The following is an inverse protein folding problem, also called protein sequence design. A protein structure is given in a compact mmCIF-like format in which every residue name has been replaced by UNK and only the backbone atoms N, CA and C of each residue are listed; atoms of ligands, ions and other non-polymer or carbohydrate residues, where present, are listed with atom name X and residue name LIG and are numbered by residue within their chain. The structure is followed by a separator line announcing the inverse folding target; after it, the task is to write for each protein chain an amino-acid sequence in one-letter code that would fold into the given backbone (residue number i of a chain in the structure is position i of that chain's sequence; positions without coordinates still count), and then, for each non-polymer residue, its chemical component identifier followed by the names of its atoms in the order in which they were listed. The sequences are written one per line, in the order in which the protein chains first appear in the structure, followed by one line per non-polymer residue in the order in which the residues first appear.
data_IF_848390984443
#
_entry.id   IF_848390984443
#
_cell.length_a   1.000
_cell.length_b   1.000
_cell.length_c   1.000
_cell.angle_alpha   90.00
_cell.angle_beta   90.00
_cell.angle_gamma   90.00
#
_symmetry.space_group_name_H-M   'P 1'
#
loop_
_entity.id
_entity.type
_entity.pdbx_description
1 polymer ?
#
# COMPACT_ATOMS: atom_id res chain seq x y z
N UNK A 1 -44.75 -56.79 27.86
CA UNK A 1 -43.64 -56.09 28.37
C UNK A 1 -42.58 -55.48 27.31
N UNK A 2 -42.97 -54.25 27.30
CA UNK A 2 -42.26 -53.47 26.31
C UNK A 2 -40.60 -53.85 26.74
N UNK A 3 -39.79 -54.50 26.14
CA UNK A 3 -38.15 -54.33 26.14
C UNK A 3 -37.61 -53.03 26.27
N UNK A 4 -37.40 -52.44 27.48
CA UNK A 4 -36.34 -51.03 27.19
C UNK A 4 -35.05 -51.24 27.49
N UNK A 5 -34.77 -51.03 26.43
CA UNK A 5 -32.81 -51.03 25.64
C UNK A 5 -32.30 -50.19 26.61
N UNK A 6 -30.80 -51.04 27.34
CA UNK A 6 -30.38 -50.05 28.03
C UNK A 6 -29.53 -49.11 27.75
N UNK A 7 -29.56 -47.52 28.56
CA UNK A 7 -29.11 -46.46 28.16
C UNK A 7 -27.51 -46.37 27.45
N UNK A 8 -26.48 -47.11 28.03
CA UNK A 8 -25.40 -47.30 27.65
C UNK A 8 -25.19 -47.97 26.76
N UNK A 9 -26.39 -48.61 25.58
CA UNK A 9 -26.28 -49.38 24.55
C UNK A 9 -27.09 -48.31 23.44
N UNK A 10 -28.09 -48.23 23.70
CA UNK A 10 -28.59 -46.66 23.41
C UNK A 10 -27.16 -45.78 22.91
N UNK A 11 -26.15 -44.74 23.94
CA UNK A 11 -25.65 -44.48 23.62
C UNK A 11 -24.34 -44.36 22.21
N UNK A 12 -24.14 -45.72 22.71
CA UNK A 12 -23.07 -46.96 21.83
C UNK A 12 -23.66 -46.75 20.63
N UNK A 13 -24.89 -47.40 19.93
CA UNK A 13 -25.52 -47.34 19.07
C UNK A 13 -25.16 -45.64 18.32
N UNK A 14 -26.29 -45.17 18.85
CA UNK A 14 -26.22 -43.61 18.70
C UNK A 14 -24.89 -43.03 18.11
N UNK A 15 -23.48 -43.24 18.89
CA UNK A 15 -22.48 -42.46 18.61
C UNK A 15 -21.97 -43.66 17.47
N UNK A 16 -22.03 -45.01 17.55
CA UNK A 16 -21.96 -45.38 16.31
C UNK A 16 -22.36 -44.92 14.71
N UNK A 17 -23.60 -44.57 14.69
CA UNK A 17 -24.83 -44.07 14.03
C UNK A 17 -24.04 -42.60 13.47
N UNK A 18 -23.95 -41.96 14.40
CA UNK A 18 -23.57 -41.03 14.08
C UNK A 18 -21.89 -40.87 13.48
N UNK A 19 -21.27 -41.39 13.66
CA UNK A 19 -20.03 -41.41 12.97
C UNK A 19 -19.99 -41.57 11.80
N UNK A 20 -20.82 -42.76 11.37
CA UNK A 20 -20.95 -43.52 10.19
C UNK A 20 -21.65 -42.57 9.19
N UNK A 21 -22.58 -41.99 9.88
CA UNK A 21 -23.46 -40.73 8.83
C UNK A 21 -22.95 -39.38 9.30
N UNK A 22 -21.61 -39.35 9.88
CA UNK A 22 -21.67 -38.14 9.71
C UNK A 22 -21.19 -37.45 8.03
N UNK A 23 -21.99 -36.50 7.75
CA UNK A 23 -21.29 -35.94 6.54
C UNK A 23 -20.05 -35.14 6.75
N UNK A 24 -19.33 -35.12 5.97
CA UNK A 24 -18.12 -34.36 5.69
C UNK A 24 -18.80 -33.03 6.05
N UNK A 25 -18.05 -31.88 6.73
CA UNK A 25 -18.07 -30.59 6.93
C UNK A 25 -19.02 -29.81 5.84
N UNK A 26 -19.72 -29.36 5.88
CA UNK A 26 -20.07 -28.83 4.51
C UNK A 26 -19.27 -27.49 4.05
N UNK A 27 -18.53 -28.12 3.30
CA UNK A 27 -17.74 -26.89 2.89
C UNK A 27 -18.57 -26.00 1.48
N UNK A 28 -19.10 -24.59 2.11
CA UNK A 28 -19.97 -23.84 1.63
C UNK A 28 -18.87 -23.48 0.44
N UNK A 29 -19.03 -23.58 -0.80
CA UNK A 29 -18.81 -22.81 -1.96
C UNK A 29 -18.54 -21.81 -2.35
N UNK A 30 -18.48 -20.78 -1.54
CA UNK A 30 -18.77 -19.76 -1.35
C UNK A 30 -17.49 -19.18 -2.29
N UNK A 31 -17.89 -18.44 -3.51
CA UNK A 31 -17.03 -17.46 -4.52
C UNK A 31 -17.49 -15.79 -4.81
N UNK A 32 -16.52 -15.15 -4.29
CA UNK A 32 -16.78 -13.14 -4.64
C UNK A 32 -16.17 -13.42 -5.02
N UNK A 33 -16.75 -12.20 -6.53
CA UNK A 33 -16.17 -11.93 -7.92
C UNK A 33 -15.85 -10.13 -7.47
N UNK A 34 -14.91 -9.11 -7.30
CA UNK A 34 -14.91 -7.89 -7.20
C UNK A 34 -14.53 -7.81 -8.48
N UNK A 35 -15.65 -7.02 -9.42
CA UNK A 35 -15.40 -5.89 -10.50
C UNK A 35 -14.92 -4.85 -10.72
N UNK A 36 -14.01 -4.00 -10.52
CA UNK A 36 -13.94 -2.72 -10.43
C UNK A 36 -13.64 -2.48 -12.12
N UNK A 37 -14.61 -1.18 -12.60
CA UNK A 37 -14.35 -0.84 -13.94
C UNK A 37 -14.54 0.78 -14.06
N UNK A 38 -13.37 0.87 -14.85
CA UNK A 38 -13.38 3.03 -14.61
C UNK A 38 -13.78 3.34 -16.75
N UNK A 39 -14.41 3.61 -16.81
CA UNK A 39 -14.40 4.66 -18.02
C UNK A 39 -14.12 5.72 -18.03
N UNK A 40 -13.52 6.49 -19.07
CA UNK A 40 -13.07 8.10 -18.91
C UNK A 40 -14.25 9.03 -19.24
N UNK A 41 -14.62 9.72 -18.94
CA UNK A 41 -15.89 10.78 -19.17
C UNK A 41 -16.15 11.30 -20.30
N UNK A 42 -15.10 11.17 -21.58
CA UNK A 42 -15.50 11.01 -22.79
C UNK A 42 -15.79 9.68 -23.53
N UNK A 43 -15.68 8.54 -22.42
CA UNK A 43 -15.96 7.26 -22.73
C UNK A 43 -14.88 6.56 -23.91
N UNK A 44 -13.28 7.63 -24.23
CA UNK A 44 -12.37 7.43 -24.76
C UNK A 44 -12.03 6.05 -24.43
N UNK A 45 -11.65 5.89 -22.92
CA UNK A 45 -11.04 4.68 -22.58
C UNK A 45 -11.76 3.91 -21.46
N UNK A 46 -11.71 2.88 -21.23
CA UNK A 46 -11.89 2.03 -20.64
C UNK A 46 -11.38 0.77 -19.62
N UNK A 47 -11.48 0.51 -18.35
CA UNK A 47 -10.50 -0.04 -18.23
C UNK A 47 -11.00 -1.35 -16.83
N UNK A 48 -10.96 -2.55 -16.96
CA UNK A 48 -11.34 -3.03 -15.88
C UNK A 48 -10.37 -3.95 -15.22
N UNK A 49 -10.87 -4.23 -14.06
CA UNK A 49 -9.82 -5.06 -13.16
C UNK A 49 -11.13 -6.16 -12.33
N UNK A 50 -10.57 -7.46 -12.63
CA UNK A 50 -11.20 -8.85 -11.51
C UNK A 50 -10.69 -9.27 -10.66
N UNK A 51 -11.01 -9.47 -9.16
CA UNK A 51 -10.68 -10.33 -8.16
C UNK A 51 -11.42 -11.76 -8.56
N UNK A 52 -10.77 -12.54 -8.13
CA UNK A 52 -12.18 -13.73 -7.78
C UNK A 52 -11.77 -14.64 -6.57
N UNK A 53 -12.22 -14.56 -5.70
CA UNK A 53 -11.67 -15.63 -4.33
C UNK A 53 -12.68 -16.51 -4.12
N UNK A 54 -12.06 -17.43 -3.83
CA UNK A 54 -12.97 -19.48 -3.71
C UNK A 54 -12.98 -19.62 -2.29
N UNK A 55 -13.62 -19.79 -1.45
CA UNK A 55 -13.52 -20.51 -0.55
C UNK A 55 -13.08 -19.29 1.17
N UNK A 56 -13.42 -20.51 2.44
CA UNK A 56 -13.24 -19.26 3.05
C UNK A 56 -11.66 -19.07 3.69
N UNK A 57 -10.54 -19.81 3.27
CA UNK A 57 -9.53 -19.70 3.85
C UNK A 57 -8.64 -18.66 2.51
N UNK A 58 -9.08 -18.36 1.52
CA UNK A 58 -8.39 -17.44 0.16
C UNK A 58 -8.78 -16.09 0.49
N UNK A 59 -10.48 -15.72 1.39
CA UNK A 59 -10.76 -14.58 1.38
C UNK A 59 -9.88 -14.02 2.71
N UNK A 60 -9.76 -15.04 3.98
CA UNK A 60 -9.72 -14.63 5.00
C UNK A 60 -7.60 -14.41 4.82
N UNK A 61 -7.02 -14.81 4.38
CA UNK A 61 -5.70 -14.70 4.11
C UNK A 61 -5.64 -13.58 3.10
N UNK A 62 -6.35 -13.06 1.69
CA UNK A 62 -6.45 -12.14 1.16
C UNK A 62 -6.70 -10.66 2.14
N UNK A 63 -8.16 -11.02 3.05
CA UNK A 63 -7.69 -9.78 3.96
C UNK A 63 -6.75 -9.61 4.86
N UNK A 64 -5.67 -10.10 5.44
CA UNK A 64 -4.97 -10.30 6.03
C UNK A 64 -3.65 -9.73 5.68
N UNK A 65 -3.69 -10.25 4.38
CA UNK A 65 -2.73 -9.29 3.12
C UNK A 65 -3.25 -7.62 2.74
N UNK A 66 -3.95 -7.60 2.36
CA UNK A 66 -5.16 -6.26 2.45
C UNK A 66 -4.56 -5.36 4.00
N UNK A 67 -4.30 -6.05 4.37
CA UNK A 67 -4.91 -5.26 6.10
C UNK A 67 -2.93 -4.63 6.51
N UNK A 68 -1.99 -5.82 6.30
CA UNK A 68 -0.72 -5.60 6.18
C UNK A 68 0.12 -4.63 5.36
N UNK A 69 -1.00 -4.30 4.08
CA UNK A 69 -0.76 -3.57 3.01
C UNK A 69 -1.09 -1.89 3.67
N UNK A 70 -2.28 -2.09 3.98
CA UNK A 70 -2.58 -0.30 4.45
C UNK A 70 -1.62 -0.19 5.18
N UNK A 71 -1.52 -1.15 6.60
CA UNK A 71 -0.55 -0.40 7.45
C UNK A 71 1.34 -0.47 7.02
N UNK A 72 1.58 -1.29 6.16
CA UNK A 72 2.67 -0.56 5.45
C UNK A 72 2.62 1.14 4.91
N UNK A 73 1.82 1.11 4.39
CA UNK A 73 1.22 2.41 3.41
C UNK A 73 1.41 3.36 4.17
N UNK A 74 0.84 3.47 5.31
CA UNK A 74 0.53 4.32 6.15
C UNK A 74 1.73 4.66 7.33
N UNK A 75 2.65 3.71 7.68
CA UNK A 75 3.35 4.17 8.08
C UNK A 75 5.17 4.60 6.94
N UNK A 76 5.13 4.14 5.52
CA UNK A 76 5.42 4.83 4.29
C UNK A 76 5.32 6.07 4.41
N UNK A 77 3.80 6.17 4.83
CA UNK A 77 3.23 8.32 4.46
C UNK A 77 3.49 8.49 5.22
N UNK A 78 3.45 8.21 6.70
CA UNK A 78 4.10 8.77 8.02
C UNK A 78 5.53 9.26 7.67
N UNK A 79 6.31 8.30 7.10
CA UNK A 79 7.63 8.67 6.80
C UNK A 79 8.09 9.82 5.89
N UNK A 80 7.18 9.81 4.96
CA UNK A 80 7.26 10.92 4.09
C UNK A 80 6.74 12.05 4.47
N UNK A 81 5.81 12.41 5.01
CA UNK A 81 5.21 13.41 6.27
C UNK A 81 6.66 13.72 6.89
N UNK A 82 7.22 13.36 7.75
CA UNK A 82 8.42 13.36 8.53
C UNK A 82 9.69 13.82 7.63
N UNK A 83 9.65 13.38 6.65
CA UNK A 83 10.94 13.78 5.91
C UNK A 83 10.95 15.36 5.34
N UNK A 84 9.85 15.26 4.92
CA UNK A 84 9.00 16.87 4.53
C UNK A 84 8.89 18.12 5.61
N UNK A 85 8.64 17.55 6.74
CA UNK A 85 8.23 18.41 7.86
C UNK A 85 10.40 18.81 8.42
N UNK A 86 11.08 18.00 8.16
CA UNK A 86 12.60 17.84 8.29
C UNK A 86 12.94 19.09 7.45
N UNK A 87 12.28 20.02 5.93
CA UNK A 87 12.56 20.93 5.55
C UNK A 87 12.80 22.00 6.31
N UNK A 88 13.52 22.99 7.17
CA UNK A 88 13.64 23.94 7.70
C UNK A 88 14.30 25.15 7.19
N UNK A 89 13.59 26.52 7.67
CA UNK A 89 14.49 27.53 6.85
C UNK A 89 15.63 27.96 6.45
N UNK A 90 16.05 27.12 8.15
CA UNK A 90 17.62 27.00 7.66
C UNK A 90 18.26 25.98 7.15
N UNK A 91 18.10 25.02 7.09
CA UNK A 91 17.82 23.67 6.11
C UNK A 91 18.26 24.03 4.76
N UNK A 92 16.64 24.89 4.01
CA UNK A 92 17.14 25.52 3.00
C UNK A 92 18.20 26.44 2.77
N UNK A 93 18.36 27.36 3.42
CA UNK A 93 19.75 28.85 3.83
C UNK A 93 20.86 27.74 3.76
N UNK A 94 21.08 26.92 4.05
CA UNK A 94 22.64 25.76 4.05
C UNK A 94 22.63 25.56 2.64
N UNK A 95 21.69 24.90 2.36
CA UNK A 95 21.80 24.10 0.66
C UNK A 95 22.05 25.38 -0.14
N UNK A 96 21.48 26.26 0.00
CA UNK A 96 21.62 27.06 -0.75
C UNK A 96 23.05 27.79 -1.16
N UNK A 97 23.40 27.87 0.36
CA UNK A 97 24.45 28.96 0.26
C UNK A 97 25.88 27.68 0.02
N UNK A 98 25.29 26.23 0.50
CA UNK A 98 26.82 25.69 -0.16
C UNK A 98 26.69 25.31 -1.37
N UNK A 99 25.35 25.95 -2.40
CA UNK A 99 25.38 25.74 -3.99
C UNK A 99 25.69 27.04 -4.54
N UNK A 100 26.31 28.39 -3.59
CA UNK A 100 27.01 28.82 -4.50
C UNK A 100 25.33 29.91 -4.96
N UNK A 101 24.34 29.91 -4.07
CA UNK A 101 23.05 30.28 -4.87
C UNK A 101 22.47 30.43 -6.42
N UNK A 102 23.06 29.07 -7.08
CA UNK A 102 22.65 29.04 -8.39
C UNK A 102 22.19 27.27 -8.63
N UNK A 103 21.44 26.99 -9.78
CA UNK A 103 21.24 26.00 -10.13
C UNK A 103 21.96 25.07 -9.95
N UNK A 104 22.10 23.56 -9.43
CA UNK A 104 23.23 22.49 -9.95
C UNK A 104 23.21 21.97 -11.11
N UNK A 105 21.86 22.03 -11.63
CA UNK A 105 22.10 21.31 -13.49
C UNK A 105 22.63 22.33 -13.78
N UNK A 106 21.82 23.66 -14.20
CA UNK A 106 21.68 24.69 -15.58
C UNK A 106 22.60 25.84 -15.06
N UNK A 107 23.53 26.07 -13.98
CA UNK A 107 24.28 26.57 -13.44
C UNK A 107 23.13 28.21 -13.27
N UNK A 108 22.31 28.42 -13.89
CA UNK A 108 21.64 30.07 -13.36
C UNK A 108 21.41 30.15 -12.08
N UNK A 109 21.79 31.42 -11.14
CA UNK A 109 21.82 32.12 -10.29
C UNK A 109 20.62 32.55 -9.80
N UNK A 110 20.51 32.90 -9.01
CA UNK A 110 18.63 33.12 -7.77
C UNK A 110 18.63 35.03 -8.61
N UNK A 111 19.41 35.91 -9.08
CA UNK A 111 20.00 36.69 -10.03
C UNK A 111 19.10 36.76 -11.03
N UNK A 112 18.54 35.82 -11.89
CA UNK A 112 17.71 35.25 -13.12
C UNK A 112 16.76 34.01 -12.93
N UNK A 113 16.64 33.40 -11.92
CA UNK A 113 15.83 32.27 -11.91
C UNK A 113 15.17 32.11 -10.28
N UNK A 114 14.18 31.77 -9.98
CA UNK A 114 13.61 31.34 -8.50
C UNK A 114 14.13 29.91 -8.07
N UNK A 115 14.92 29.73 -7.38
CA UNK A 115 15.50 28.41 -6.77
C UNK A 115 14.78 27.53 -5.81
N UNK A 116 14.90 26.46 -5.94
CA UNK A 116 14.24 25.73 -4.89
C UNK A 116 15.37 24.62 -4.42
N UNK A 117 15.12 24.03 -3.43
CA UNK A 117 15.59 22.96 -2.69
C UNK A 117 14.94 22.03 -2.80
N UNK A 118 15.20 20.74 -3.42
CA UNK A 118 14.97 19.39 -3.98
C UNK A 118 15.63 18.18 -3.32
N UNK A 119 14.47 17.37 -3.38
CA UNK A 119 15.95 15.93 -3.22
C UNK A 119 16.30 15.35 -4.09
N UNK A 120 17.42 15.39 -3.84
CA UNK A 120 18.28 13.96 -5.21
C UNK A 120 17.39 12.84 -5.40
N UNK A 121 17.19 12.29 -4.44
CA UNK A 121 16.79 10.93 -4.07
C UNK A 121 15.69 11.54 -3.74
N UNK A 122 13.97 11.39 -4.46
CA UNK A 122 12.35 11.44 -3.82
C UNK A 122 12.20 11.06 -2.36
N UNK A 123 11.85 11.57 -1.89
CA UNK A 123 11.16 11.06 -0.35
C UNK A 123 9.97 9.98 -0.96
N UNK A 124 9.26 10.04 -2.03
CA UNK A 124 8.84 8.91 -2.47
C UNK A 124 9.27 7.43 -2.55
N UNK A 125 10.52 7.56 -3.06
CA UNK A 125 11.41 6.71 -3.75
C UNK A 125 12.45 6.41 -2.32
N UNK A 126 11.88 7.40 -0.94
CA UNK A 126 12.40 6.39 0.49
C UNK A 126 14.36 7.37 0.83
N UNK A 127 14.14 8.77 0.03
CA UNK A 127 15.28 9.78 0.09
C UNK A 127 14.64 10.45 1.31
N UNK A 128 15.60 10.79 2.15
CA UNK A 128 16.22 11.24 3.15
C UNK A 128 15.99 13.27 3.30
N UNK A 129 15.80 14.04 4.28
CA UNK A 129 15.87 15.04 4.21
C UNK A 129 17.15 15.31 4.86
N UNK A 130 18.62 15.52 4.60
CA UNK A 130 19.70 15.12 4.98
C UNK A 130 20.78 15.98 3.69
N UNK A 131 21.41 16.74 4.10
CA UNK A 131 21.86 17.46 2.76
C UNK A 131 22.91 17.18 1.73
N UNK A 132 23.62 15.88 2.20
CA UNK A 132 23.90 15.03 0.92
C UNK A 132 22.97 14.60 -0.20
N UNK A 133 21.63 14.66 0.11
CA UNK A 133 20.73 14.16 -0.56
C UNK A 133 19.78 15.52 -1.11
N UNK A 134 20.00 16.52 -0.55
CA UNK A 134 19.43 18.23 -1.16
C UNK A 134 20.40 18.63 -1.97
N UNK A 135 19.28 19.38 -2.92
CA UNK A 135 20.03 20.14 -4.29
C UNK A 135 19.28 21.39 -4.36
N UNK A 136 20.27 22.13 -4.68
CA UNK A 136 19.33 23.82 -5.48
C UNK A 136 19.11 23.54 -6.78
N UNK A 137 17.73 23.53 -7.62
CA UNK A 137 17.10 23.76 -8.85
C UNK A 137 16.71 24.90 -9.22
N UNK A 138 16.56 25.54 -10.52
CA UNK A 138 15.63 26.29 -10.57
C UNK A 138 14.38 25.62 -11.20
N UNK A 139 13.08 26.68 -11.23
CA UNK A 139 12.00 25.83 -11.30
C UNK A 139 11.67 25.02 -13.08
N UNK A 140 12.89 25.00 -14.00
CA UNK A 140 12.50 24.92 -14.70
C UNK A 140 13.04 22.80 -14.55
N UNK A 141 14.56 23.01 -14.08
CA UNK A 141 15.20 22.04 -14.30
C UNK A 141 14.35 21.11 -13.07
N UNK A 142 13.71 21.66 -11.72
CA UNK A 142 12.99 20.64 -11.13
C UNK A 142 11.94 20.17 -11.31
N UNK A 143 11.07 20.92 -12.85
CA UNK A 143 9.95 20.38 -13.37
C UNK A 143 10.35 19.01 -14.08
N UNK A 144 11.78 19.43 -14.86
CA UNK A 144 11.61 18.22 -15.59
C UNK A 144 12.35 16.71 -15.17
N UNK A 145 13.42 17.34 -14.00
CA UNK A 145 13.57 15.99 -13.14
C UNK A 145 12.51 15.07 -12.38
N UNK A 146 11.43 16.19 -12.08
CA UNK A 146 10.22 15.30 -11.37
C UNK A 146 10.55 14.61 -10.41
N UNK A 147 9.85 13.01 -10.15
CA UNK A 147 10.40 12.17 -9.61
C UNK A 147 11.63 11.14 -9.80
N UNK A 148 12.08 11.75 -10.64
CA UNK A 148 13.50 10.94 -11.36
C UNK A 148 14.57 11.35 -10.21
N UNK A 149 15.63 10.69 -10.51
CA UNK A 149 16.67 10.42 -9.39
C UNK A 149 18.09 10.00 -10.33
#
# INVERSE_FOLDING_TARGET
MSATMPQNWFNYIEHKLFQNNKLGQPNPSMRIKFVVTYTSPMGRNSYSRCLVLSGVDEISQTIVNMNQRIQKKSAEAFQRERERSKMSLDVRHRVLERDGRGCKYCGRGSDVVTLHVDHIRPISKGGRTELNNLQTLCADCNLGKSNKW
#
